data_IF_281270560495
#
_entry.id   IF_281270560495
#
_cell.length_a   1.000
_cell.length_b   1.000
_cell.length_c   1.000
_cell.angle_alpha   90.00
_cell.angle_beta   90.00
_cell.angle_gamma   90.00
#
_symmetry.space_group_name_H-M   'P 1'
#
loop_
_entity.id
_entity.type
_entity.pdbx_description
1 polymer ?
#
# COMPACT_ATOMS: atom_id res chain seq x y z
N UNK A 1 17.09 -12.44 -8.43
CA UNK A 1 17.09 -10.98 -8.19
C UNK A 1 16.39 -10.42 -7.24
N UNK A 2 16.67 -9.74 -6.59
CA UNK A 2 15.66 -9.03 -5.31
C UNK A 2 14.66 -8.44 -6.05
N UNK A 3 13.16 -8.57 -5.18
CA UNK A 3 12.08 -8.25 -5.57
C UNK A 3 12.05 -6.31 -5.39
N UNK A 4 11.22 -5.43 -6.06
CA UNK A 4 10.92 -4.25 -5.60
C UNK A 4 9.46 -4.05 -5.01
N UNK A 5 9.71 -3.83 -3.67
CA UNK A 5 8.53 -3.32 -3.07
C UNK A 5 8.54 -1.54 -2.59
N UNK A 6 7.25 -1.37 -2.71
CA UNK A 6 7.44 0.30 -2.65
C UNK A 6 6.53 0.81 -1.11
N UNK A 7 7.26 1.58 -0.30
CA UNK A 7 6.31 1.85 0.98
C UNK A 7 6.38 3.24 0.68
N UNK A 8 4.59 3.17 0.89
CA UNK A 8 4.24 4.91 0.60
C UNK A 8 3.19 5.06 2.02
N UNK A 9 4.00 6.35 2.65
CA UNK A 9 3.61 6.42 4.23
C UNK A 9 4.64 7.68 4.40
N UNK A 10 3.68 8.59 5.19
CA UNK A 10 4.08 9.93 5.43
C UNK A 10 5.07 9.66 6.71
N UNK A 11 4.35 9.19 7.09
CA UNK A 11 5.21 9.03 8.15
C UNK A 11 6.69 8.37 8.76
N UNK A 12 7.74 9.03 8.38
CA UNK A 12 9.60 8.64 8.01
C UNK A 12 9.97 7.42 9.24
N UNK A 13 9.18 7.15 10.01
CA UNK A 13 9.58 6.19 11.17
C UNK A 13 8.85 4.78 10.81
N UNK A 14 7.65 4.61 10.27
CA UNK A 14 6.69 3.76 10.12
C UNK A 14 7.46 3.40 8.15
N UNK A 15 8.04 4.19 7.79
CA UNK A 15 8.48 3.97 6.14
C UNK A 15 9.98 2.68 6.75
N UNK A 16 10.82 3.41 7.80
CA UNK A 16 12.00 2.98 8.19
C UNK A 16 12.02 1.82 8.79
N UNK A 17 10.92 1.72 9.37
CA UNK A 17 10.22 0.19 9.88
C UNK A 17 9.84 -0.57 8.27
N UNK A 18 9.39 -0.30 7.62
CA UNK A 18 8.68 -1.59 6.45
C UNK A 18 9.69 -1.37 5.60
N UNK A 19 10.91 -0.28 5.35
CA UNK A 19 11.93 -0.85 4.91
C UNK A 19 13.23 -1.80 5.21
N UNK A 20 13.24 -1.50 6.39
CA UNK A 20 13.81 -2.78 7.69
C UNK A 20 13.58 -3.95 7.02
N UNK A 21 12.58 -4.33 7.26
CA UNK A 21 11.70 -5.40 7.23
C UNK A 21 11.72 -6.07 6.00
N UNK A 22 11.74 -5.00 4.97
CA UNK A 22 12.11 -5.65 3.44
C UNK A 22 13.78 -6.37 3.11
N UNK A 23 14.58 -5.16 3.76
CA UNK A 23 15.98 -5.35 3.62
C UNK A 23 16.69 -6.54 4.46
N UNK A 24 15.82 -6.89 5.35
CA UNK A 24 16.60 -7.85 5.99
C UNK A 24 16.05 -9.28 5.74
N UNK A 25 14.74 -9.21 4.92
CA UNK A 25 14.35 -10.27 3.95
C UNK A 25 14.33 -10.49 2.78
N UNK A 26 15.43 -9.45 1.89
CA UNK A 26 16.28 -9.67 0.60
C UNK A 26 15.27 -9.19 -0.44
N UNK A 27 14.90 -8.29 -0.14
CA UNK A 27 13.26 -7.55 -0.90
C UNK A 27 14.53 -5.94 -1.10
N UNK A 28 14.15 -5.27 -2.29
CA UNK A 28 14.45 -4.05 -2.26
C UNK A 28 13.52 -2.92 -2.41
N UNK A 29 13.54 -2.22 -1.24
CA UNK A 29 12.59 -1.36 -0.94
C UNK A 29 12.84 -0.01 -1.59
N UNK A 30 11.67 0.86 -2.27
CA UNK A 30 11.44 1.93 -2.48
C UNK A 30 10.75 2.96 -2.01
N UNK A 31 10.74 3.99 -1.60
CA UNK A 31 9.84 5.04 -0.86
C UNK A 31 8.92 6.25 -1.15
N UNK A 32 8.28 6.29 -0.88
CA UNK A 32 7.37 7.64 -1.20
C UNK A 32 6.62 8.13 -0.02
N UNK A 33 6.27 9.57 0.38
CA UNK A 33 6.09 9.87 1.13
C UNK A 33 4.47 10.40 1.12
N UNK A 34 3.76 10.35 0.00
CA UNK A 34 2.43 10.28 -0.15
C UNK A 34 2.11 10.00 -1.74
N UNK A 35 0.52 10.10 -2.10
CA UNK A 35 0.40 9.34 -2.97
C UNK A 35 0.29 9.33 -4.31
N UNK A 36 1.22 10.94 -4.66
CA UNK A 36 1.96 11.51 -5.96
C UNK A 36 3.00 11.15 -6.42
N UNK A 37 4.17 10.64 -5.31
CA UNK A 37 4.84 10.53 -5.36
C UNK A 37 4.93 9.26 -5.47
N UNK A 38 4.63 8.36 -4.61
CA UNK A 38 3.47 6.84 -4.81
C UNK A 38 4.04 6.28 -6.16
N UNK A 39 2.84 6.85 -7.01
CA UNK A 39 2.06 6.63 -8.49
C UNK A 39 3.72 7.19 -9.32
N UNK A 40 4.18 8.19 -9.44
CA UNK A 40 5.66 8.71 -10.19
C UNK A 40 6.51 6.86 -9.79
N UNK A 41 6.92 6.63 -8.71
CA UNK A 41 7.56 5.24 -8.38
C UNK A 41 7.22 4.63 -8.90
N UNK A 42 5.92 3.70 -9.19
CA UNK A 42 5.39 3.32 -9.63
C UNK A 42 5.38 2.28 -11.02
N UNK A 43 5.07 3.95 -11.68
CA UNK A 43 5.40 3.95 -12.74
C UNK A 43 6.68 3.98 -13.72
N UNK A 44 7.83 4.38 -12.92
CA UNK A 44 8.82 4.65 -13.16
C UNK A 44 9.54 2.79 -12.79
N UNK A 45 9.27 2.27 -11.85
CA UNK A 45 9.71 0.92 -11.37
C UNK A 45 9.38 0.02 -11.37
N UNK A 46 7.77 0.01 -11.80
CA UNK A 46 7.19 -1.23 -11.67
C UNK A 46 7.04 -2.12 -10.51
N UNK A 47 6.72 -1.85 -9.22
CA UNK A 47 6.76 -2.44 -7.81
C UNK A 47 6.42 -4.13 -8.17
N UNK A 48 6.99 -5.04 -7.86
CA UNK A 48 5.88 -5.97 -7.47
C UNK A 48 5.22 -6.40 -6.46
N UNK A 49 5.42 -5.22 -5.54
CA UNK A 49 4.20 -5.52 -4.66
C UNK A 49 4.34 -3.69 -3.55
N UNK A 50 3.34 -3.10 -3.34
CA UNK A 50 2.74 -2.04 -2.48
C UNK A 50 1.98 -2.00 -1.14
N UNK A 51 3.13 -1.49 -0.24
CA UNK A 51 2.67 -1.39 1.33
C UNK A 51 2.27 0.02 1.44
N UNK A 52 1.21 0.23 1.49
CA UNK A 52 0.45 1.79 1.25
C UNK A 52 -0.53 2.29 3.18
N UNK A 53 0.16 3.46 3.45
CA UNK A 53 -1.28 3.99 4.33
C UNK A 53 -2.08 4.58 3.65
N UNK A 54 -3.47 4.23 4.02
CA UNK A 54 -4.57 5.18 3.71
C UNK A 54 -5.09 6.00 4.49
N UNK A 55 -4.03 6.44 5.27
CA UNK A 55 -3.97 7.55 6.66
C UNK A 55 -3.38 8.35 6.07
N UNK A 56 -3.09 9.89 4.91
CA UNK A 56 -2.27 10.62 4.92
C UNK A 56 -3.21 11.88 4.33
N UNK A 57 -2.37 13.12 4.65
CA UNK A 57 -3.00 14.36 4.02
C UNK A 57 -3.50 14.33 3.01
N UNK A 58 -4.62 14.73 2.55
CA UNK A 58 -5.61 15.12 1.20
C UNK A 58 -6.22 13.75 0.10
N UNK A 59 -5.89 12.90 1.69
CA UNK A 59 -6.57 11.59 1.18
C UNK A 59 -5.65 10.70 0.24
N UNK A 60 -4.19 11.03 0.01
CA UNK A 60 -3.30 10.62 -0.66
C UNK A 60 -3.56 8.98 -0.84
N UNK A 61 -3.43 7.89 -0.20
CA UNK A 61 -3.34 6.94 0.07
C UNK A 61 -4.18 6.61 -0.48
N UNK A 62 -5.69 6.91 0.10
CA UNK A 62 -7.21 6.54 -0.37
C UNK A 62 -7.13 6.73 -2.09
N UNK A 63 -6.73 7.70 -2.57
CA UNK A 63 -7.08 8.16 -4.15
C UNK A 63 -6.37 7.23 -4.52
N UNK A 64 -4.61 7.12 -3.85
CA UNK A 64 -3.83 5.88 -4.77
C UNK A 64 -4.08 4.78 -4.72
N UNK A 65 -4.29 4.25 -3.66
CA UNK A 65 -5.50 2.73 -4.00
C UNK A 65 -6.55 2.77 -5.33
N UNK A 66 -7.47 3.65 -5.15
CA UNK A 66 -8.46 3.71 -6.00
C UNK A 66 -8.05 3.67 -7.53
N UNK A 67 -6.76 4.85 -7.89
CA UNK A 67 -6.00 4.76 -9.30
C UNK A 67 -5.87 3.57 -9.30
N UNK A 68 -4.99 3.35 -8.60
CA UNK A 68 -4.21 1.52 -9.13
C UNK A 68 -5.62 0.32 -9.11
N UNK A 69 -6.26 0.30 -8.81
CA UNK A 69 -7.20 -0.70 -8.51
C UNK A 69 -8.26 -0.58 -9.89
N UNK A 70 -8.19 0.56 -10.06
CA UNK A 70 -9.25 0.85 -11.35
C UNK A 70 -8.32 0.97 -13.03
N UNK A 71 -6.90 1.07 -12.52
CA UNK A 71 -6.28 1.49 -13.95
C UNK A 71 -5.90 -0.40 -14.32
N UNK A 72 -6.10 -0.56 -15.62
CA UNK A 72 -5.77 -1.83 -16.50
C UNK A 72 -3.80 -1.87 -16.37
N UNK A 73 -3.05 -0.76 -16.39
CA UNK A 73 -1.77 -1.22 -16.03
C UNK A 73 -1.24 -1.86 -14.46
N UNK A 74 -2.13 -1.42 -13.65
CA UNK A 74 -1.60 -1.62 -12.09
C UNK A 74 -2.55 -2.21 -10.92
N UNK A 75 -3.83 -2.66 -11.91
CA UNK A 75 -4.79 -3.19 -10.81
C UNK A 75 -4.12 -4.50 -10.37
N UNK A 76 -3.32 -5.32 -11.20
CA UNK A 76 -2.78 -6.63 -10.82
C UNK A 76 -1.84 -6.42 -9.39
N UNK A 77 -1.10 -5.63 -9.46
CA UNK A 77 0.09 -5.23 -8.48
C UNK A 77 -0.69 -5.34 -6.86
N UNK A 78 -0.13 -6.69 -6.53
CA UNK A 78 -0.63 -6.75 -4.71
C UNK A 78 -0.27 -5.02 -3.81
N UNK A 79 -1.42 -5.08 -2.93
CA UNK A 79 -1.46 -3.95 -1.80
C UNK A 79 -1.85 -4.10 -0.43
N UNK A 80 -0.69 -4.20 0.53
CA UNK A 80 -0.83 -4.70 1.72
C UNK A 80 -1.25 -2.96 2.14
N UNK A 81 -2.34 -3.21 2.68
CA UNK A 81 -2.48 -1.97 3.35
C UNK A 81 -2.15 -1.82 4.74
N UNK A 82 -1.37 -0.99 5.15
CA UNK A 82 -0.97 -0.85 6.57
C UNK A 82 -1.05 0.58 7.10
N UNK A 83 -1.98 0.80 8.08
CA UNK A 83 -2.48 2.01 8.08
C UNK A 83 -3.16 2.04 9.80
N UNK A 84 -2.97 3.04 10.40
CA UNK A 84 -4.15 3.35 11.68
C UNK A 84 -5.49 3.13 11.63
N UNK A 85 -6.16 3.54 10.51
CA UNK A 85 -7.64 3.66 10.32
C UNK A 85 -8.01 2.05 10.49
N UNK A 86 -9.07 1.56 11.13
CA UNK A 86 -9.52 0.35 11.39
C UNK A 86 -9.94 -0.34 9.84
N UNK A 87 -10.05 -0.84 9.85
CA UNK A 87 -10.30 -1.95 8.00
C UNK A 87 -12.15 -1.44 7.78
N UNK A 88 -12.83 -1.98 8.80
CA UNK A 88 -13.82 -1.26 8.97
C UNK A 88 -14.17 0.16 8.69
N UNK A 89 -13.83 1.07 8.90
CA UNK A 89 -13.55 2.50 8.55
C UNK A 89 -13.54 2.46 6.99
N UNK A 90 -11.80 2.12 6.93
CA UNK A 90 -11.81 2.65 5.52
C UNK A 90 -12.31 1.78 4.37
N UNK A 91 -13.35 0.26 4.92
CA UNK A 91 -14.44 0.03 3.96
C UNK A 91 -15.78 1.06 3.84
N UNK A 92 -15.87 1.67 4.62
CA UNK A 92 -16.82 2.37 4.89
C UNK A 92 -16.69 3.98 3.41
N UNK A 93 -15.44 4.49 4.12
CA UNK A 93 -14.97 5.28 3.35
C UNK A 93 -15.03 4.62 1.53
N UNK A 94 -14.66 3.43 0.66
CA UNK A 94 -14.89 3.08 -0.13
C UNK A 94 -16.41 2.94 -0.63
N UNK A 95 -16.97 2.25 0.17
CA UNK A 95 -18.41 2.68 -0.43
C UNK A 95 -18.80 3.85 -0.59
N UNK A 96 -18.34 4.83 0.62
CA UNK A 96 -19.16 6.43 0.40
C UNK A 96 -18.67 6.62 -1.10
N UNK A 97 -17.73 6.72 -1.36
CA UNK A 97 -16.44 7.07 -2.48
C UNK A 97 -17.60 6.41 -3.34
N UNK A 98 -17.71 5.01 -3.85
CA UNK A 98 -18.90 4.66 -4.83
C UNK A 98 -20.12 5.31 -4.94
N UNK A 99 -20.58 5.04 -4.09
CA UNK A 99 -22.00 6.10 -3.73
C UNK A 99 -22.27 7.12 -4.89
N UNK A 100 -20.94 8.33 -4.76
CA UNK A 100 -21.23 9.17 -4.54
C UNK A 100 -20.39 9.60 -6.44
N UNK A 101 -20.64 8.31 -6.96
CA UNK A 101 -20.53 8.62 -8.54
C UNK A 101 -18.49 7.88 -8.83
N UNK A 102 -18.30 7.51 -7.94
CA UNK A 102 -16.59 6.74 -8.04
C UNK A 102 -16.95 5.25 -8.65
N UNK A 103 -15.77 4.79 -9.30
CA UNK A 103 -16.02 3.59 -9.66
C UNK A 103 -16.07 2.81 -8.70
N UNK A 104 -16.46 1.26 -8.56
CA UNK A 104 -16.26 0.32 -7.99
C UNK A 104 -14.75 0.01 -8.08
N UNK A 105 -14.26 -0.05 -6.46
CA UNK A 105 -13.17 -0.91 -6.43
C UNK A 105 -13.10 -2.50 -5.72
N UNK A 106 -12.32 -3.17 -5.98
CA UNK A 106 -12.33 -4.35 -4.64
C UNK A 106 -11.96 -4.19 -3.16
N UNK A 107 -12.08 -4.97 -2.05
CA UNK A 107 -11.21 -4.42 -1.04
C UNK A 107 -9.68 -4.85 -1.14
N UNK A 108 -9.18 -4.60 -0.07
CA UNK A 108 -7.69 -5.27 -0.29
C UNK A 108 -7.84 -6.39 0.36
N UNK A 109 -6.78 -7.31 -0.63
CA UNK A 109 -6.83 -8.47 0.34
C UNK A 109 -6.06 -8.76 1.13
N UNK A 110 -5.40 -7.93 1.85
CA UNK A 110 -4.49 -7.69 3.13
C UNK A 110 -4.57 -6.57 3.78
N UNK A 111 -5.41 -6.58 4.81
CA UNK A 111 -5.41 -4.79 5.37
C UNK A 111 -4.69 -5.38 6.81
N UNK A 112 -3.28 -4.15 6.99
CA UNK A 112 -2.87 -4.78 8.93
C UNK A 112 -2.81 -2.88 9.47
N UNK A 113 -3.76 -3.36 10.40
CA UNK A 113 -3.75 -2.20 11.25
C UNK A 113 -2.53 -2.05 12.04
N UNK A 114 -2.14 -0.59 12.23
CA UNK A 114 -0.80 -0.32 13.42
C UNK A 114 -1.20 -0.59 14.67
N UNK A 115 -0.31 -0.30 15.07
CA UNK A 115 0.87 -1.16 15.04
C UNK A 115 1.29 -2.88 14.70
N UNK A 116 1.82 -3.09 13.81
CA UNK A 116 1.92 -4.29 13.18
C UNK A 116 3.39 -4.84 13.63
N UNK A 117 3.62 -6.33 14.01
CA UNK A 117 4.69 -7.11 14.20
C UNK A 117 5.30 -6.97 12.97
N UNK A 118 7.21 -7.40 12.96
CA UNK A 118 7.44 -7.25 11.72
C UNK A 118 7.43 -8.83 11.14
N UNK A 119 7.31 -10.02 12.42
CA UNK A 119 6.83 -11.67 11.70
C UNK A 119 5.66 -11.18 11.09
N UNK A 120 4.63 -10.36 11.26
CA UNK A 120 3.24 -10.83 10.81
C UNK A 120 3.35 -9.72 9.33
N UNK A 121 4.17 -8.80 9.25
CA UNK A 121 4.41 -8.16 7.94
C UNK A 121 4.85 -8.98 6.86
N UNK A 122 5.99 -9.52 7.35
CA UNK A 122 6.83 -10.20 6.63
C UNK A 122 6.10 -11.65 5.95
N UNK A 123 5.11 -11.97 6.68
CA UNK A 123 4.28 -13.19 6.69
C UNK A 123 3.46 -13.10 4.75
N UNK A 124 2.96 -11.73 5.50
CA UNK A 124 2.18 -11.25 4.16
C UNK A 124 2.90 -10.95 3.16
N UNK A 125 3.88 -10.48 3.07
CA UNK A 125 5.00 -9.89 1.60
C UNK A 125 5.30 -11.74 1.23
N UNK A 126 5.52 -12.48 1.89
CA UNK A 126 5.59 -13.79 1.32
C UNK A 126 4.86 -14.30 1.07
N UNK A 127 3.55 -14.44 1.63
CA UNK A 127 2.37 -14.97 0.54
C UNK A 127 2.34 -14.38 -0.57
N UNK A 128 2.31 -13.36 -0.72
CA UNK A 128 2.29 -12.35 -2.14
C UNK A 128 2.88 -12.74 -2.79
N UNK A 129 4.40 -13.04 -2.80
CA UNK A 129 5.82 -12.97 -3.72
C UNK A 129 6.00 -14.15 -3.90
N UNK A 130 5.85 -15.16 -3.27
CA UNK A 130 6.00 -16.38 -3.12
C UNK A 130 5.70 -17.39 -3.20
#
# INVERSE_FOLDING_TARGET
MAKKVLVVDDDPDVRLFSVTVLEENGYTPMEAANGEEGLKMIKQENPALIILDVLMPRQSGIRLYRELKTDKSYKDIPIIILSGIAKKTFLRSQKALTEFGGKEVPEPKVYLEKPVEPEVLIAEIKKLLE
#
